data_IF_301907830101
#
_entry.id   IF_301907830101
#
_cell.length_a   1.000
_cell.length_b   1.000
_cell.length_c   1.000
_cell.angle_alpha   90.00
_cell.angle_beta   90.00
_cell.angle_gamma   90.00
#
_symmetry.space_group_name_H-M   'P 1'
#
loop_
_entity.id
_entity.type
_entity.pdbx_description
1 polymer ?
#
# COMPACT_ATOMS: atom_id res chain seq x y z
N UNK A 1 -11.09 -14.91 14.89
CA UNK A 1 -10.62 -14.08 14.01
C UNK A 1 -9.59 -14.36 13.35
N UNK A 2 -9.70 -14.89 12.01
CA UNK A 2 -7.83 -15.53 11.48
C UNK A 2 -7.02 -14.26 11.37
N UNK A 3 -6.12 -14.39 11.55
CA UNK A 3 -4.83 -13.10 11.83
C UNK A 3 -4.38 -13.30 10.08
N UNK A 4 -4.41 -12.51 9.20
CA UNK A 4 -4.19 -12.53 8.17
C UNK A 4 -2.48 -11.72 8.27
N UNK A 5 -1.43 -12.31 7.78
CA UNK A 5 -0.64 -11.61 7.35
C UNK A 5 -0.17 -11.76 6.02
N UNK A 6 0.33 -10.53 5.91
CA UNK A 6 1.04 -9.45 4.61
C UNK A 6 2.74 -9.17 4.73
N UNK A 7 3.32 -10.01 4.44
CA UNK A 7 4.72 -9.23 5.24
C UNK A 7 4.89 -8.33 3.43
N UNK A 8 5.90 -7.43 3.94
CA UNK A 8 6.24 -6.05 3.03
C UNK A 8 7.77 -5.46 2.60
N UNK A 9 8.32 -5.96 1.49
CA UNK A 9 9.94 -5.75 1.47
C UNK A 9 9.92 -4.29 0.61
N UNK A 10 11.14 -3.46 0.84
CA UNK A 10 11.87 -2.38 0.39
C UNK A 10 12.87 -3.69 -0.68
N UNK A 11 12.23 -3.00 -1.93
CA UNK A 11 13.21 -3.61 -3.13
C UNK A 11 14.06 -2.36 -3.55
N UNK A 12 15.39 -3.06 -3.74
CA UNK A 12 16.67 -2.47 -4.73
C UNK A 12 16.95 -2.01 -5.57
N UNK A 13 16.49 -3.15 -6.56
CA UNK A 13 16.11 -3.31 -7.94
C UNK A 13 15.70 -2.49 -9.01
N UNK A 14 15.24 -2.55 -10.25
CA UNK A 14 14.49 -1.95 -10.79
C UNK A 14 13.11 -2.54 -10.44
N UNK A 15 11.81 -2.12 -10.75
CA UNK A 15 10.76 -2.88 -11.57
C UNK A 15 10.71 -3.83 -12.11
N UNK A 16 11.37 -3.70 -13.72
CA UNK A 16 11.64 -4.41 -14.38
C UNK A 16 12.43 -5.91 -14.00
N UNK A 17 13.33 -6.15 -12.99
CA UNK A 17 14.09 -6.69 -12.69
C UNK A 17 13.13 -7.50 -11.35
N UNK A 18 12.50 -6.96 -11.41
CA UNK A 18 10.98 -7.77 -10.56
C UNK A 18 10.21 -8.31 -11.23
N UNK A 19 9.49 -7.64 -11.91
CA UNK A 19 8.63 -7.95 -13.46
C UNK A 19 9.67 -9.93 -13.79
N UNK A 20 10.93 -9.30 -14.25
CA UNK A 20 11.09 -10.45 -14.84
C UNK A 20 11.41 -12.34 -14.18
N UNK A 21 11.68 -11.96 -12.50
CA UNK A 21 11.79 -12.47 -11.77
C UNK A 21 10.69 -13.40 -11.86
N UNK A 22 8.90 -12.72 -11.15
CA UNK A 22 7.84 -12.94 -12.06
C UNK A 22 7.39 -13.86 -13.44
N UNK A 23 7.74 -13.18 -14.06
CA UNK A 23 7.74 -14.34 -15.07
C UNK A 23 8.31 -15.19 -15.40
N UNK A 24 9.36 -15.66 -14.77
CA UNK A 24 10.04 -16.41 -14.59
C UNK A 24 9.66 -17.63 -13.91
N UNK A 25 9.06 -17.27 -12.79
CA UNK A 25 8.18 -18.03 -11.44
C UNK A 25 6.60 -18.29 -12.32
N UNK A 26 6.28 -18.10 -13.47
CA UNK A 26 5.41 -18.39 -14.60
C UNK A 26 3.74 -17.54 -13.65
N UNK A 27 4.29 -16.02 -12.80
CA UNK A 27 3.17 -15.27 -12.53
C UNK A 27 2.25 -14.15 -13.46
N UNK A 28 1.15 -14.33 -13.59
CA UNK A 28 0.34 -13.53 -14.56
C UNK A 28 0.32 -12.11 -13.66
N UNK A 29 0.38 -10.94 -14.50
CA UNK A 29 -0.27 -9.60 -14.16
C UNK A 29 -1.71 -9.79 -14.39
N UNK A 30 -2.31 -9.43 -13.41
CA UNK A 30 -3.61 -9.71 -13.07
C UNK A 30 -4.07 -8.30 -13.13
N UNK A 31 -3.87 -7.45 -12.53
CA UNK A 31 -4.18 -5.99 -12.42
C UNK A 31 -2.98 -4.97 -12.18
N UNK A 32 -3.29 -3.75 -12.64
CA UNK A 32 -2.50 -2.42 -12.61
C UNK A 32 -3.24 -1.16 -12.37
N UNK A 33 -2.77 -0.36 -11.71
CA UNK A 33 -3.52 0.75 -11.30
C UNK A 33 -2.53 1.90 -10.56
N UNK A 34 -3.24 2.99 -11.14
CA UNK A 34 -2.51 4.17 -9.91
C UNK A 34 -3.04 4.67 -9.12
N UNK A 35 -2.66 4.86 -8.13
CA UNK A 35 -3.14 5.27 -6.76
C UNK A 35 -2.42 6.76 -6.00
N UNK A 36 -3.71 7.24 -5.92
CA UNK A 36 -2.72 8.44 -5.10
C UNK A 36 -3.60 8.59 -3.55
N UNK A 37 -3.00 8.40 -2.50
CA UNK A 37 -3.20 8.53 -1.60
C UNK A 37 -3.74 9.92 -0.75
N UNK A 38 -4.18 10.54 0.32
CA UNK A 38 -3.70 11.81 0.52
C UNK A 38 -4.09 11.00 2.34
N UNK A 39 -3.41 11.61 3.09
CA UNK A 39 -3.65 11.26 4.73
C UNK A 39 -3.86 12.41 5.57
N UNK A 40 -4.79 12.40 6.37
CA UNK A 40 -5.48 13.37 7.00
C UNK A 40 -5.21 13.15 8.61
N UNK A 41 -5.00 14.23 9.57
CA UNK A 41 -5.22 13.74 10.79
C UNK A 41 -5.34 15.04 11.68
N UNK A 42 -5.61 15.08 12.93
CA UNK A 42 -5.82 16.21 13.61
C UNK A 42 -4.64 15.88 15.20
N UNK A 43 -4.16 15.33 14.92
CA UNK A 43 -2.88 14.58 15.97
C UNK A 43 -1.80 14.98 15.66
N UNK A 44 -0.74 15.07 16.73
CA UNK A 44 0.64 15.39 16.02
C UNK A 44 1.49 14.28 16.24
N UNK A 45 2.00 13.42 14.92
CA UNK A 45 2.48 12.32 14.66
C UNK A 45 3.96 12.08 15.41
N UNK A 46 4.61 13.25 15.59
CA UNK A 46 6.59 13.70 16.19
C UNK A 46 6.18 12.14 16.96
N UNK A 47 6.88 11.36 17.12
CA UNK A 47 7.35 10.16 17.98
C UNK A 47 6.78 8.81 17.59
N UNK A 48 5.91 8.72 16.98
CA UNK A 48 4.83 7.78 16.88
C UNK A 48 5.30 6.75 15.92
N UNK A 49 5.53 5.56 16.36
CA UNK A 49 5.61 4.44 15.65
C UNK A 49 4.43 4.35 14.50
N UNK A 50 4.95 2.95 13.06
CA UNK A 50 4.57 3.33 12.25
C UNK A 50 2.88 2.87 12.67
N UNK A 51 2.45 1.63 13.43
CA UNK A 51 1.19 1.46 13.82
C UNK A 51 0.33 2.54 15.03
N UNK A 52 0.94 3.63 15.69
CA UNK A 52 0.01 4.63 16.16
C UNK A 52 -0.28 5.49 15.19
N UNK A 53 0.88 5.95 14.34
CA UNK A 53 0.25 6.90 12.85
C UNK A 53 -0.58 6.12 12.04
N UNK A 54 -0.56 4.87 11.72
CA UNK A 54 -1.88 4.28 11.22
C UNK A 54 -3.21 4.38 11.89
N UNK A 55 -3.04 3.97 13.02
CA UNK A 55 -4.18 4.69 13.89
C UNK A 55 -4.62 6.00 14.33
N UNK A 56 -3.69 6.95 13.72
CA UNK A 56 -4.31 8.30 13.96
C UNK A 56 -4.68 9.19 12.67
N UNK A 57 -3.91 8.59 11.39
CA UNK A 57 -4.54 8.66 10.43
C UNK A 57 -5.71 8.22 9.36
N UNK A 58 -6.18 9.37 8.60
CA UNK A 58 -7.61 8.96 8.09
C UNK A 58 -6.67 8.82 6.90
N UNK A 59 -6.84 7.77 6.02
CA UNK A 59 -6.29 7.45 4.56
C UNK A 59 -7.83 8.25 3.44
N UNK A 60 -7.25 8.98 2.70
CA UNK A 60 -7.96 8.73 1.51
C UNK A 60 -7.51 8.26 0.60
N UNK A 61 -8.04 7.43 -0.41
CA UNK A 61 -7.60 6.83 -1.68
C UNK A 61 -8.39 7.03 -2.66
N UNK A 62 -7.73 7.71 -3.91
CA UNK A 62 -8.51 7.84 -5.07
C UNK A 62 -7.48 6.28 -6.21
N UNK A 63 -7.95 5.26 -7.26
CA UNK A 63 -7.46 4.22 -7.38
C UNK A 63 -8.08 4.97 -9.27
N UNK A 64 -7.21 4.88 -10.23
CA UNK A 64 -7.73 4.92 -11.86
C UNK A 64 -6.37 3.60 -12.49
N UNK A 65 -7.40 2.91 -13.25
CA UNK A 65 -6.48 1.72 -14.20
C UNK A 65 -5.59 2.19 -15.11
N UNK A 66 -4.06 1.59 -14.91
CA UNK A 66 -2.81 2.11 -15.71
C UNK A 66 -3.60 0.92 -17.01
N UNK A 67 -4.03 0.08 -17.50
CA UNK A 67 -3.82 -1.00 -18.06
C UNK A 67 -4.97 -1.62 -19.03
N UNK A 68 -6.15 -0.13 -19.19
CA UNK A 68 -7.50 -0.60 -20.45
C UNK A 68 -7.40 0.76 -20.81
N UNK A 69 -7.77 1.02 -22.23
CA UNK A 69 -8.77 1.87 -22.70
C UNK A 69 -10.03 1.43 -22.73
N UNK A 70 -10.67 0.36 -21.80
CA UNK A 70 -11.72 0.25 -21.91
C UNK A 70 -12.24 0.38 -20.16
N UNK A 71 -11.39 0.25 -19.51
CA UNK A 71 -11.91 1.23 -17.74
C UNK A 71 -11.54 2.77 -18.11
N UNK A 72 -12.73 3.31 -17.90
CA UNK A 72 -12.73 4.50 -17.56
C UNK A 72 -12.36 4.74 -16.34
N UNK A 73 -11.68 5.72 -15.71
CA UNK A 73 -11.16 6.35 -14.58
C UNK A 73 -11.67 5.50 -13.67
N UNK A 74 -11.06 4.58 -12.55
CA UNK A 74 -11.64 4.63 -11.41
C UNK A 74 -12.52 4.76 -10.84
N UNK A 75 -13.72 5.19 -10.50
CA UNK A 75 -14.46 6.44 -9.86
C UNK A 75 -14.51 6.15 -8.49
N UNK A 76 -14.27 5.19 -7.80
CA UNK A 76 -14.05 4.78 -6.30
C UNK A 76 -12.83 5.79 -5.59
N UNK A 77 -13.47 6.07 -4.50
CA UNK A 77 -12.44 6.49 -2.93
C UNK A 77 -12.93 5.68 -1.75
N UNK A 78 -11.71 4.58 -1.72
CA UNK A 78 -11.96 4.14 -0.27
C UNK A 78 -11.70 4.99 1.20
N UNK A 79 -12.65 5.58 1.63
CA UNK A 79 -11.51 6.04 2.93
C UNK A 79 -11.58 4.47 3.65
N UNK A 80 -10.14 5.02 4.08
CA UNK A 80 -9.95 3.70 5.12
C UNK A 80 -9.63 4.33 6.91
N UNK A 81 -10.37 4.17 7.65
CA UNK A 81 -10.94 4.84 9.26
C UNK A 81 -9.90 4.04 9.61
N UNK A 82 -9.00 4.40 9.97
CA UNK A 82 -7.80 3.36 10.81
C UNK A 82 -7.90 3.76 12.15
N UNK A 83 -8.66 2.97 13.22
CA UNK A 83 -8.91 3.04 14.20
C UNK A 83 -9.21 1.98 15.23
N UNK A 84 -8.30 1.79 16.37
CA UNK A 84 -8.89 0.36 16.65
C UNK A 84 -8.94 -0.92 16.62
N UNK A 85 -8.15 -1.85 15.29
CA UNK A 85 -8.58 -2.88 14.67
C UNK A 85 -9.49 -2.92 13.73
N UNK A 86 -10.13 -1.78 13.47
CA UNK A 86 -11.12 -1.51 12.65
C UNK A 86 -10.84 -0.82 11.18
N UNK A 87 -10.70 -1.72 10.13
CA UNK A 87 -10.79 -1.28 9.07
C UNK A 87 -12.30 -0.94 8.23
N UNK A 88 -12.90 0.36 8.94
CA UNK A 88 -14.10 0.82 8.37
C UNK A 88 -13.70 1.52 6.51
N UNK A 89 -14.38 1.28 6.10
CA UNK A 89 -14.14 1.44 4.80
C UNK A 89 -15.27 2.41 4.01
N UNK A 90 -15.37 3.14 3.73
CA UNK A 90 -16.55 3.32 3.00
C UNK A 90 -15.98 4.15 1.46
N UNK A 91 -16.77 4.01 -0.08
CA UNK A 91 -17.06 4.23 -1.07
C UNK A 91 -17.95 5.64 -1.33
N UNK A 92 -17.14 6.91 -1.68
CA UNK A 92 -17.62 8.05 -2.08
C UNK A 92 -17.25 8.48 -3.83
N UNK A 93 -17.99 9.24 -4.13
CA UNK A 93 -18.19 9.78 -5.61
C UNK A 93 -16.67 10.62 -5.45
N UNK A 94 -15.88 10.87 -6.29
CA UNK A 94 -14.85 12.04 -6.63
C UNK A 94 -15.22 13.42 -6.93
N UNK A 95 -16.67 13.54 -7.40
CA UNK A 95 -17.38 15.05 -7.05
C UNK A 95 -17.56 15.40 -5.68
N UNK A 96 -17.77 14.46 -4.62
CA UNK A 96 -18.11 14.61 -3.46
C UNK A 96 -16.75 15.19 -2.45
N UNK A 97 -15.40 14.62 -3.12
CA UNK A 97 -14.30 15.11 -2.51
C UNK A 97 -14.00 16.07 -1.45
N UNK A 98 -14.41 17.75 -2.55
CA UNK A 98 -14.45 19.12 -1.78
C UNK A 98 -15.34 19.15 -1.00
N UNK A 99 -16.32 18.59 -0.61
CA UNK A 99 -17.14 19.05 0.29
C UNK A 99 -16.86 17.61 1.51
N UNK A 100 -15.75 16.71 1.54
CA UNK A 100 -14.96 15.98 2.54
C UNK A 100 -14.21 16.52 3.40
N UNK A 101 -13.07 17.24 2.05
CA UNK A 101 -11.59 18.13 2.67
C UNK A 101 -12.24 19.15 3.59
N UNK A 102 -13.35 19.89 2.59
CA UNK A 102 -14.14 20.93 3.79
C UNK A 102 -14.93 20.55 5.11
N UNK A 103 -14.75 19.39 5.65
CA UNK A 103 -15.88 18.81 6.54
C UNK A 103 -14.13 18.40 7.57
N UNK A 104 -13.13 17.90 6.78
CA UNK A 104 -12.21 17.05 7.42
C UNK A 104 -11.00 18.85 8.13
N UNK A 105 -11.50 19.72 7.57
CA UNK A 105 -10.36 20.91 8.22
C UNK A 105 -11.94 21.91 9.00
N UNK A 106 -12.82 21.99 8.80
CA UNK A 106 -14.00 22.06 10.10
C UNK A 106 -14.07 21.31 11.41
N UNK A 107 -13.22 20.19 11.22
CA UNK A 107 -13.26 19.11 12.19
C UNK A 107 -11.52 19.19 12.88
N UNK A 108 -11.31 20.13 12.60
CA UNK A 108 -9.67 20.17 13.03
C UNK A 108 -8.19 19.05 12.76
N UNK A 109 -8.72 18.64 11.62
CA UNK A 109 -8.13 17.60 10.61
C UNK A 109 -7.28 18.44 9.65
N UNK A 110 -5.83 18.17 9.48
CA UNK A 110 -5.08 18.74 8.34
C UNK A 110 -4.52 17.56 7.16
N UNK A 111 -4.73 18.31 6.34
CA UNK A 111 -3.42 17.03 5.24
C UNK A 111 -2.17 17.20 5.40
N UNK A 112 -1.79 16.00 5.87
CA UNK A 112 -0.53 16.22 5.99
C UNK A 112 0.28 15.38 4.85
N UNK A 113 0.22 14.70 4.55
CA UNK A 113 0.91 14.40 2.91
C UNK A 113 0.20 13.74 2.02
N UNK A 114 0.76 13.82 0.55
CA UNK A 114 0.10 12.54 0.05
C UNK A 114 0.95 11.80 -1.06
N UNK A 115 0.32 10.92 -1.44
CA UNK A 115 1.18 9.70 -2.07
C UNK A 115 0.97 9.62 -3.59
N UNK A 116 1.59 8.89 -4.78
CA UNK A 116 1.42 8.61 -5.75
C UNK A 116 2.27 7.63 -5.97
N UNK A 117 1.68 6.44 -6.54
CA UNK A 117 1.88 5.07 -6.70
C UNK A 117 1.50 4.67 -7.83
N UNK A 118 2.10 3.64 -8.50
CA UNK A 118 1.68 2.62 -9.20
C UNK A 118 1.63 1.17 -8.49
N UNK A 119 0.83 0.85 -8.61
CA UNK A 119 0.61 -0.75 -8.30
C UNK A 119 0.47 -1.86 -9.30
N UNK A 120 0.81 -2.89 -9.22
CA UNK A 120 1.34 -4.03 -10.52
C UNK A 120 0.72 -5.07 -9.55
N UNK A 121 0.05 -5.91 -10.04
CA UNK A 121 -0.77 -7.24 -8.55
C UNK A 121 -0.59 -8.33 -9.68
N UNK A 122 -0.02 -9.25 -9.08
CA UNK A 122 0.54 -10.48 -9.79
C UNK A 122 -0.23 -11.70 -8.97
N UNK A 123 -0.64 -12.98 -9.94
CA UNK A 123 -0.72 -14.25 -9.08
C UNK A 123 -0.15 -15.38 -9.26
N UNK A 124 0.32 -16.09 -9.32
CA UNK A 124 1.02 -17.64 -9.22
C UNK A 124 -0.10 -18.86 -8.81
N UNK A 125 -0.37 -19.08 -10.00
CA UNK A 125 -0.35 -20.85 -9.44
C UNK A 125 -2.07 -20.92 -9.51
N UNK A 126 -2.97 -21.00 -8.90
CA UNK A 126 -4.70 -20.96 -8.64
C UNK A 126 -5.14 -19.58 -8.21
N UNK A 127 -4.62 -18.86 -8.71
CA UNK A 127 -5.21 -17.22 -8.53
C UNK A 127 -5.57 -16.96 -6.98
N UNK A 128 -4.89 -17.69 -6.07
CA UNK A 128 -5.06 -17.46 -4.68
C UNK A 128 -4.01 -16.33 -3.95
N UNK A 129 -2.84 -16.64 -3.87
CA UNK A 129 -1.82 -15.54 -3.98
C UNK A 129 -1.43 -14.15 -4.38
N UNK A 130 -1.19 -13.53 -3.92
CA UNK A 130 -0.80 -11.94 -4.61
C UNK A 130 0.28 -11.62 -4.21
N UNK A 131 0.65 -11.48 -5.25
CA UNK A 131 2.44 -10.41 -5.36
C UNK A 131 1.86 -8.93 -5.58
N UNK A 132 2.10 -7.88 -5.38
CA UNK A 132 2.03 -6.73 -5.18
C UNK A 132 3.11 -6.09 -5.17
N UNK A 133 3.55 -5.71 -6.41
CA UNK A 133 4.73 -4.68 -6.41
C UNK A 133 3.89 -3.13 -6.54
N UNK A 134 4.50 -2.25 -5.90
CA UNK A 134 4.46 -0.80 -5.40
C UNK A 134 5.67 0.20 -5.75
N UNK A 135 5.31 0.43 -6.50
CA UNK A 135 6.24 2.07 -7.05
C UNK A 135 5.68 3.19 -6.56
N UNK A 136 6.40 3.53 -5.10
CA UNK A 136 5.94 4.94 -4.64
C UNK A 136 6.74 5.96 -4.82
N UNK A 137 6.05 7.29 -5.21
CA UNK A 137 7.32 8.23 -5.31
C UNK A 137 7.57 8.92 -4.44
N UNK A 138 9.54 9.19 -4.53
CA UNK A 138 10.24 9.39 -3.53
C UNK A 138 10.29 8.61 -2.19
N UNK A 139 9.32 6.97 -2.34
CA UNK A 139 10.22 6.01 -1.71
C UNK A 139 10.79 4.91 -2.30
N UNK A 140 10.43 4.72 -3.52
CA UNK A 140 10.76 3.43 -4.32
C UNK A 140 9.98 2.49 -4.66
N UNK A 141 10.63 0.99 -4.60
CA UNK A 141 9.61 0.30 -4.60
C UNK A 141 9.51 -0.69 -3.64
N UNK A 142 8.46 -0.78 -3.41
CA UNK A 142 7.99 -2.13 -2.47
C UNK A 142 7.15 -3.57 -2.97
N UNK A 143 7.28 -4.39 -2.64
CA UNK A 143 6.60 -5.64 -2.59
C UNK A 143 5.33 -6.30 -1.61
N UNK A 144 4.36 -6.18 -1.27
CA UNK A 144 3.83 -7.06 -0.54
C UNK A 144 3.23 -8.36 -1.29
N UNK A 145 3.15 -9.07 -0.01
CA UNK A 145 2.58 -10.83 -0.15
C UNK A 145 1.85 -11.44 0.65
N UNK A 146 1.08 -11.67 0.11
CA UNK A 146 -0.01 -12.93 1.24
C UNK A 146 -0.55 -13.87 0.20
N UNK A 147 -0.74 -15.07 0.93
CA UNK A 147 -1.26 -16.16 0.77
C UNK A 147 -2.32 -16.78 1.37
N UNK A 148 -3.59 -16.83 1.09
CA UNK A 148 -5.11 -17.47 1.88
C UNK A 148 -3.88 -18.73 2.25
N UNK A 149 -3.84 -19.47 2.09
CA UNK A 149 -3.54 -21.20 2.17
C UNK A 149 -2.86 -21.00 3.31
N UNK A 150 -1.90 -19.98 4.13
CA UNK A 150 -1.24 -19.88 5.25
C UNK A 150 -1.99 -19.64 6.27
N UNK A 151 -3.16 -18.84 6.09
CA UNK A 151 -3.71 -18.08 7.25
C UNK A 151 -4.84 -19.27 8.61
N UNK A 152 -4.50 -20.35 8.13
CA UNK A 152 -4.61 -21.27 9.65
C UNK A 152 -3.24 -21.54 10.44
N UNK A 153 -1.98 -20.93 9.71
CA UNK A 153 -0.61 -20.64 10.29
C UNK A 153 -1.15 -20.00 11.62
N UNK A 154 0.06 -20.61 12.70
CA UNK A 154 0.53 -19.29 13.44
C UNK A 154 1.24 -18.10 12.92
N UNK A 155 1.04 -17.00 13.24
CA UNK A 155 1.84 -15.70 12.76
C UNK A 155 3.16 -15.96 12.21
N UNK A 156 4.10 -16.74 13.12
CA UNK A 156 5.57 -17.07 12.82
C UNK A 156 5.69 -17.75 11.92
N UNK A 157 4.86 -19.04 11.50
CA UNK A 157 4.78 -19.97 10.74
C UNK A 157 4.48 -19.29 9.10
N UNK A 158 3.08 -18.45 9.28
CA UNK A 158 2.67 -17.69 8.09
C UNK A 158 4.32 -17.10 7.22
N UNK A 159 4.35 -16.19 8.51
CA UNK A 159 5.65 -15.16 7.76
C UNK A 159 6.44 -16.26 7.79
N UNK A 160 7.04 -17.30 7.93
CA UNK A 160 7.95 -18.19 7.16
C UNK A 160 8.00 -18.53 5.97
N UNK A 161 7.16 -19.12 5.73
CA UNK A 161 6.13 -19.55 5.00
C UNK A 161 6.14 -18.69 3.53
N UNK A 162 5.73 -17.52 3.78
CA UNK A 162 5.52 -16.49 2.85
C UNK A 162 6.90 -15.77 2.43
N UNK A 163 8.05 -15.79 3.13
CA UNK A 163 9.10 -15.97 2.95
C UNK A 163 9.84 -17.17 1.94
N UNK A 164 9.54 -17.96 2.26
CA UNK A 164 10.37 -19.48 1.77
C UNK A 164 9.95 -19.55 0.49
N UNK A 165 8.27 -19.12 0.48
CA UNK A 165 7.70 -18.94 -0.93
C UNK A 165 8.27 -18.44 -1.98
N UNK A 166 8.39 -16.92 -1.54
CA UNK A 166 8.75 -15.52 -2.40
C UNK A 166 10.20 -15.80 -2.94
N UNK A 167 11.28 -16.38 -1.73
CA UNK A 167 12.73 -16.77 -2.23
C UNK A 167 12.71 -18.70 -3.38
N UNK A 168 11.33 -19.04 -3.37
CA UNK A 168 11.54 -20.41 -4.07
C UNK A 168 11.11 -19.78 -5.48
N UNK A 169 10.10 -18.65 -5.71
CA UNK A 169 10.07 -17.83 -7.46
C UNK A 169 11.51 -17.03 -7.79
N UNK A 170 12.32 -16.99 -6.54
CA UNK A 170 13.48 -16.68 -6.97
C UNK A 170 14.46 -15.18 -6.48
N UNK A 171 13.06 -14.37 -5.50
CA UNK A 171 13.66 -13.71 -4.50
C UNK A 171 14.42 -13.75 -3.30
N UNK A 172 15.20 -12.96 -2.94
CA UNK A 172 16.61 -12.93 -1.67
C UNK A 172 15.87 -12.26 -0.70
N UNK A 173 15.22 -12.57 -0.13
CA UNK A 173 14.78 -12.20 1.08
C UNK A 173 15.31 -12.57 2.21
N UNK A 174 15.62 -12.31 3.49
CA UNK A 174 16.25 -12.53 4.59
C UNK A 174 15.07 -12.26 5.95
N UNK A 175 14.86 -13.08 7.05
CA UNK A 175 13.22 -13.12 7.80
C UNK A 175 13.75 -11.81 8.72
N UNK A 176 14.83 -11.49 8.49
CA UNK A 176 15.25 -10.03 9.67
C UNK A 176 14.83 -8.84 8.83
N UNK A 177 14.65 -9.01 7.44
CA UNK A 177 14.03 -7.54 6.65
C UNK A 177 12.75 -7.55 7.17
N UNK A 178 12.33 -6.75 8.07
CA UNK A 178 11.29 -5.98 9.02
C UNK A 178 10.41 -5.34 8.53
N UNK A 179 9.06 -4.90 8.34
CA UNK A 179 8.24 -4.09 8.23
C UNK A 179 8.39 -2.88 7.53
N UNK A 180 7.64 -2.52 6.64
CA UNK A 180 7.82 -1.11 6.12
C UNK A 180 7.24 0.01 6.82
N UNK A 181 8.17 0.86 7.40
CA UNK A 181 7.94 2.25 8.03
C UNK A 181 7.34 3.15 7.08
N UNK A 182 6.60 2.83 6.04
CA UNK A 182 6.17 3.46 5.09
C UNK A 182 5.49 4.96 5.33
N UNK A 183 4.30 4.83 6.43
CA UNK A 183 3.61 6.08 7.01
C UNK A 183 4.73 7.37 7.59
N UNK A 184 6.39 6.34 8.45
CA UNK A 184 7.07 7.16 9.23
C UNK A 184 7.67 8.13 8.33
N UNK A 185 7.89 7.17 7.47
CA UNK A 185 9.26 7.56 6.20
C UNK A 185 8.51 8.81 5.30
N UNK A 186 7.13 8.56 4.99
CA UNK A 186 6.50 9.23 4.45
C UNK A 186 6.18 11.01 5.01
N UNK A 187 5.87 10.85 6.86
CA UNK A 187 5.92 11.38 7.39
C UNK A 187 7.38 12.82 7.45
N UNK A 188 8.14 11.61 7.71
CA UNK A 188 9.50 12.60 8.02
C UNK A 188 10.11 13.05 6.92
N UNK A 189 9.92 12.81 5.95
CA UNK A 189 10.22 13.51 4.72
C UNK A 189 9.04 14.31 4.31
N UNK A 190 7.97 14.75 4.59
CA UNK A 190 6.98 15.79 3.92
C UNK A 190 7.16 16.45 3.12
N UNK A 191 8.32 17.61 3.86
CA UNK A 191 8.88 18.87 3.19
C UNK A 191 9.46 18.15 1.62
N UNK A 192 10.13 17.55 1.38
CA UNK A 192 10.75 17.08 -0.11
C UNK A 192 9.49 16.96 -0.73
N UNK A 193 8.34 16.46 -0.54
CA UNK A 193 6.97 16.07 -1.25
C UNK A 193 6.08 17.69 -1.43
N UNK A 194 6.58 18.67 -0.25
CA UNK A 194 5.26 20.03 -0.77
C UNK A 194 5.98 20.58 -1.81
N UNK A 195 7.53 20.69 -2.13
CA UNK A 195 8.07 21.55 -2.50
C UNK A 195 8.18 21.24 -4.40
N UNK A 196 7.63 20.21 -4.54
CA UNK A 196 7.90 19.85 -5.91
C UNK A 196 6.08 20.21 -6.36
N UNK A 197 5.26 20.38 -5.53
CA UNK A 197 3.61 20.99 -5.98
C UNK A 197 3.38 22.58 -6.27
N UNK A 198 4.93 23.40 -6.36
CA UNK A 198 4.92 24.43 -6.46
C UNK A 198 5.62 25.14 -7.82
N UNK A 199 6.40 23.87 -8.29
CA UNK A 199 7.41 24.16 -9.94
C UNK A 199 6.83 23.82 -10.97
#
# INVERSE_FOLDING_TARGET
>A
MKLVLEVGFKLDKSLEHYQNILAKAGAINVFNCRTEDYYWTNRNLEGMTENEMKNACIRFRMVSGIKTKEMPSCKFQNYHVFGNDRKDSFESSVYELPQIEASFYKNGYERIFETKKEDYQYSIGDMKSRIQLQQIENIGLLLYYDNPDYYDMPLQEQRKALIDELNSYGFEFSYEQLGLDKLRTLYYNREMYSENQNA
#
